data_IF_683120364425
#
_entry.id   IF_683120364425
#
_cell.length_a   1.000
_cell.length_b   1.000
_cell.length_c   1.000
_cell.angle_alpha   90.00
_cell.angle_beta   90.00
_cell.angle_gamma   90.00
#
_symmetry.space_group_name_H-M   'P 1'
#
loop_
_entity.id
_entity.type
_entity.pdbx_description
1 polymer ?
#
# COMPACT_ATOMS: atom_id res chain seq x y z
N UNK A 1 -30.02 -26.05 -30.34
CA UNK A 1 -30.56 -25.64 -29.38
C UNK A 1 -31.14 -26.19 -28.07
N UNK A 2 -31.57 -27.01 -28.47
CA UNK A 2 -31.78 -28.22 -27.30
C UNK A 2 -30.60 -28.71 -26.50
N UNK A 3 -29.25 -29.10 -26.87
CA UNK A 3 -28.87 -29.23 -25.94
C UNK A 3 -27.66 -28.30 -25.35
N UNK A 4 -27.83 -27.17 -25.77
CA UNK A 4 -27.21 -26.06 -24.95
C UNK A 4 -28.01 -25.94 -23.88
N UNK A 5 -29.60 -25.78 -23.93
CA UNK A 5 -30.51 -25.52 -22.61
C UNK A 5 -30.87 -26.36 -21.80
N UNK A 6 -30.13 -28.05 -22.08
CA UNK A 6 -29.66 -29.21 -21.15
C UNK A 6 -28.61 -29.15 -20.68
N UNK A 7 -27.50 -28.50 -21.46
CA UNK A 7 -26.46 -28.03 -20.36
C UNK A 7 -26.34 -27.11 -19.66
N UNK A 8 -27.34 -25.94 -19.88
CA UNK A 8 -27.43 -24.83 -18.52
C UNK A 8 -28.23 -25.22 -17.57
N UNK A 9 -29.28 -25.73 -18.07
CA UNK A 9 -29.95 -26.58 -16.94
C UNK A 9 -29.25 -27.54 -15.76
N UNK A 10 -28.71 -28.46 -16.58
CA UNK A 10 -27.62 -29.48 -15.54
C UNK A 10 -26.48 -28.52 -14.80
N UNK A 11 -25.58 -27.71 -15.66
CA UNK A 11 -25.05 -26.87 -14.82
C UNK A 11 -25.72 -25.63 -13.71
N UNK A 12 -26.69 -25.11 -14.05
CA UNK A 12 -27.81 -25.11 -12.63
C UNK A 12 -27.92 -25.83 -12.00
N UNK A 13 -28.60 -27.09 -11.73
CA UNK A 13 -28.60 -28.08 -10.88
C UNK A 13 -27.69 -28.28 -9.95
N UNK A 14 -26.28 -28.63 -10.59
CA UNK A 14 -24.79 -28.28 -10.32
C UNK A 14 -24.68 -27.56 -8.77
N UNK A 15 -24.75 -26.17 -9.61
CA UNK A 15 -24.52 -24.79 -8.73
C UNK A 15 -25.32 -25.10 -7.51
N UNK A 16 -26.76 -25.35 -7.54
CA UNK A 16 -27.71 -25.49 -6.84
C UNK A 16 -27.67 -26.40 -5.58
N UNK A 17 -26.92 -27.84 -6.11
CA UNK A 17 -26.54 -28.52 -5.29
C UNK A 17 -25.29 -28.54 -4.44
N UNK A 18 -24.69 -27.77 -5.09
CA UNK A 18 -23.66 -27.38 -4.11
C UNK A 18 -23.51 -25.96 -2.97
N UNK A 19 -24.89 -25.82 -3.40
CA UNK A 19 -25.34 -24.01 -2.71
C UNK A 19 -26.55 -25.29 -0.96
N UNK A 20 -26.80 -26.11 -1.75
CA UNK A 20 -27.87 -26.41 -0.66
C UNK A 20 -27.46 -27.61 0.42
N UNK A 21 -26.29 -27.91 0.00
CA UNK A 21 -25.15 -29.03 1.07
C UNK A 21 -24.71 -28.35 2.26
N UNK A 22 -24.63 -26.87 2.56
CA UNK A 22 -24.80 -25.74 3.82
C UNK A 22 -26.32 -26.55 4.72
N UNK A 23 -25.50 -27.16 5.97
CA UNK A 23 -26.44 -27.41 6.99
C UNK A 23 -27.66 -25.37 7.43
N UNK A 24 -28.49 -25.60 7.50
CA UNK A 24 -29.79 -24.58 7.99
C UNK A 24 -29.03 -23.89 9.25
N UNK A 25 -28.61 -23.30 8.81
CA UNK A 25 -28.72 -21.62 10.22
C UNK A 25 -30.27 -21.42 10.74
N UNK A 26 -30.18 -22.07 12.17
CA UNK A 26 -31.23 -21.70 13.20
C UNK A 26 -30.51 -20.52 13.91
N UNK A 27 -31.43 -19.65 14.22
CA UNK A 27 -30.94 -18.77 14.96
C UNK A 27 -30.44 -18.83 16.79
N UNK A 28 -29.28 -18.33 16.89
CA UNK A 28 -29.05 -18.12 18.29
C UNK A 28 -27.83 -17.72 18.40
N UNK A 29 -27.86 -15.76 18.94
CA UNK A 29 -26.88 -15.57 19.64
C UNK A 29 -26.29 -16.17 21.18
N UNK A 30 -25.01 -15.83 21.60
CA UNK A 30 -24.61 -14.97 22.49
C UNK A 30 -23.76 -13.91 22.63
N UNK A 31 -23.42 -13.17 23.94
CA UNK A 31 -22.71 -12.22 24.07
C UNK A 31 -21.35 -13.36 25.16
N UNK A 32 -20.24 -12.70 25.07
CA UNK A 32 -19.34 -13.03 25.49
C UNK A 32 -17.68 -12.86 25.49
N UNK A 33 -17.28 -11.84 25.49
CA UNK A 33 -15.32 -12.03 25.84
C UNK A 33 -14.32 -12.80 25.09
N UNK A 34 -13.03 -11.72 24.69
CA UNK A 34 -11.64 -12.14 24.94
C UNK A 34 -10.93 -13.62 25.00
N UNK A 35 -9.83 -13.12 23.95
CA UNK A 35 -9.01 -13.94 23.70
C UNK A 35 -8.62 -15.58 23.22
N UNK A 36 -7.65 -15.65 22.12
CA UNK A 36 -7.13 -16.62 21.74
C UNK A 36 -6.89 -18.21 21.32
N UNK A 37 -6.55 -18.35 20.36
CA UNK A 37 -6.42 -19.19 19.45
C UNK A 37 -7.13 -20.30 19.14
N UNK A 38 -7.67 -20.30 18.17
CA UNK A 38 -8.29 -21.78 17.80
C UNK A 38 -8.17 -21.77 15.76
N UNK A 39 -7.20 -21.81 15.25
CA UNK A 39 -7.29 -22.06 13.77
C UNK A 39 -8.63 -23.44 13.53
N UNK A 40 -9.80 -23.03 13.77
CA UNK A 40 -10.70 -24.00 13.17
C UNK A 40 -11.63 -23.32 12.28
N UNK A 41 -11.59 -23.82 10.80
CA UNK A 41 -12.64 -23.94 10.14
C UNK A 41 -13.67 -22.63 9.69
N UNK A 42 -12.97 -21.71 8.95
CA UNK A 42 -13.96 -20.31 8.44
C UNK A 42 -14.40 -20.57 7.36
N UNK A 43 -14.10 -21.96 6.61
CA UNK A 43 -13.64 -22.02 5.03
C UNK A 43 -15.04 -21.64 4.33
N UNK A 44 -16.04 -20.98 4.77
CA UNK A 44 -17.32 -20.98 3.68
C UNK A 44 -18.01 -19.25 3.69
N UNK A 45 -16.95 -18.69 4.30
CA UNK A 45 -17.92 -16.91 4.37
C UNK A 45 -16.64 -16.05 4.19
N UNK A 46 -15.66 -16.12 3.64
CA UNK A 46 -14.36 -15.11 3.54
C UNK A 46 -14.80 -14.81 1.62
N UNK A 47 -15.20 -12.87 2.18
CA UNK A 47 -14.83 -12.13 0.76
C UNK A 47 -13.87 -12.61 0.14
N UNK A 48 -13.93 -12.66 -1.10
CA UNK A 48 -12.61 -12.62 -2.21
C UNK A 48 -11.46 -11.42 -2.27
N UNK A 49 -12.68 -9.96 -1.56
CA UNK A 49 -12.00 -9.13 -1.85
C UNK A 49 -11.04 -9.23 -0.16
N UNK A 50 -10.95 -9.92 0.50
CA UNK A 50 -10.82 -10.29 2.25
C UNK A 50 -9.44 -11.27 1.88
N UNK A 51 -9.75 -12.60 1.06
CA UNK A 51 -8.91 -13.53 -0.01
C UNK A 51 -7.88 -12.84 -0.42
N UNK A 52 -7.80 -12.09 -1.03
CA UNK A 52 -7.15 -11.51 -1.98
C UNK A 52 -6.04 -10.39 -1.67
N UNK A 53 -6.80 -9.98 -0.51
CA UNK A 53 -6.05 -8.14 -0.05
C UNK A 53 -4.71 -8.70 -0.29
N UNK A 54 -4.01 -7.37 -0.72
CA UNK A 54 -2.79 -7.43 -0.62
C UNK A 54 -1.71 -7.46 0.54
N UNK A 55 -1.23 -8.33 1.12
CA UNK A 55 -0.66 -8.18 2.35
C UNK A 55 0.87 -7.75 1.95
N UNK A 56 1.48 -7.82 1.00
CA UNK A 56 3.49 -7.69 0.86
C UNK A 56 2.94 -6.45 -0.20
N UNK A 57 3.97 -5.81 -0.46
CA UNK A 57 4.63 -5.00 -1.37
C UNK A 57 4.32 -5.53 -2.93
N UNK A 58 5.36 -6.72 -3.09
CA UNK A 58 4.57 -6.94 -4.62
C UNK A 58 3.50 -7.26 -5.16
N UNK A 59 2.16 -7.64 -4.04
CA UNK A 59 1.25 -7.94 -4.60
C UNK A 59 -0.25 -6.56 -4.64
N UNK A 60 0.85 -5.42 -4.63
CA UNK A 60 -0.07 -4.24 -5.22
C UNK A 60 -0.13 -3.70 -6.33
N UNK A 61 -1.49 -4.17 -6.83
CA UNK A 61 -1.88 -3.51 -8.14
C UNK A 61 -1.62 -1.43 -8.73
N UNK A 62 -1.39 -1.14 -7.67
CA UNK A 62 -1.24 0.19 -7.72
C UNK A 62 -0.04 0.67 -8.43
N UNK A 63 -0.02 1.75 -8.97
CA UNK A 63 0.67 2.34 -10.13
C UNK A 63 2.22 2.70 -9.15
N UNK A 64 3.17 1.62 -9.59
CA UNK A 64 3.87 1.60 -9.22
C UNK A 64 5.30 2.73 -8.66
N UNK A 65 5.04 4.02 -9.50
CA UNK A 65 5.65 5.21 -9.23
C UNK A 65 5.37 5.78 -7.64
N UNK A 66 3.85 5.45 -7.60
CA UNK A 66 2.99 6.35 -6.35
C UNK A 66 3.43 5.27 -5.56
N UNK A 67 3.28 3.98 -4.96
CA UNK A 67 4.16 2.67 -4.67
C UNK A 67 5.37 3.31 -3.92
N UNK A 68 6.49 3.32 -4.60
CA UNK A 68 7.89 3.78 -4.18
C UNK A 68 7.80 5.19 -4.41
N UNK A 69 7.13 6.06 -4.15
CA UNK A 69 6.91 7.79 -3.69
C UNK A 69 6.29 7.82 -2.48
N UNK A 70 5.68 6.93 -1.71
CA UNK A 70 4.73 7.03 -0.81
C UNK A 70 6.07 6.13 0.24
N UNK A 71 6.35 5.10 -0.36
CA UNK A 71 7.92 3.83 0.64
C UNK A 71 8.78 4.94 0.46
N UNK A 72 9.19 5.66 -0.41
CA UNK A 72 10.30 6.62 -0.25
C UNK A 72 10.08 7.67 0.77
N UNK A 73 9.04 8.37 0.70
CA UNK A 73 8.33 9.42 1.70
C UNK A 73 8.69 8.90 3.33
N UNK A 74 7.77 7.46 3.24
CA UNK A 74 7.81 7.59 5.18
C UNK A 74 9.96 6.92 5.57
N UNK A 75 10.26 6.16 4.43
CA UNK A 75 12.03 5.95 4.46
C UNK A 75 12.53 7.26 5.14
N UNK A 76 12.16 8.37 5.01
CA UNK A 76 12.84 9.62 5.31
C UNK A 76 12.29 10.00 6.78
N UNK A 77 11.53 9.02 7.29
CA UNK A 77 11.48 9.09 8.80
C UNK A 77 11.76 8.38 9.17
N UNK A 78 12.73 6.98 9.25
CA UNK A 78 13.67 6.06 9.70
C UNK A 78 14.42 6.41 10.36
N UNK A 79 15.05 7.64 9.96
CA UNK A 79 15.88 8.01 11.31
C UNK A 79 15.67 8.50 12.84
N UNK A 80 14.49 9.48 12.22
CA UNK A 80 13.72 9.40 13.67
C UNK A 80 13.03 8.84 14.79
N UNK A 81 12.24 7.35 13.78
CA UNK A 81 11.75 6.31 14.68
C UNK A 81 12.37 5.49 15.02
N UNK A 82 13.46 4.86 14.32
CA UNK A 82 14.04 3.93 14.36
C UNK A 82 15.64 4.08 14.73
N UNK A 83 16.27 5.43 15.04
CA UNK A 83 17.55 5.90 15.73
C UNK A 83 18.64 5.24 14.20
N UNK A 84 18.11 4.82 13.42
CA UNK A 84 19.04 4.80 12.61
C UNK A 84 19.12 5.57 11.79
N UNK A 85 20.86 6.08 12.23
CA UNK A 85 21.51 7.13 11.43
C UNK A 85 21.74 6.41 10.05
N UNK A 86 21.69 7.31 8.66
CA UNK A 86 21.92 6.85 7.58
C UNK A 86 23.40 6.76 7.78
N UNK A 87 24.00 5.41 7.63
CA UNK A 87 25.74 5.73 7.46
C UNK A 87 25.91 6.50 6.38
N UNK A 88 26.95 7.70 6.56
CA UNK A 88 26.77 8.41 5.52
C UNK A 88 27.84 7.95 4.39
N UNK A 89 27.07 7.68 3.37
CA UNK A 89 27.83 7.88 1.57
C UNK A 89 28.79 9.29 2.27
N UNK A 90 29.80 8.78 2.95
CA UNK A 90 30.91 9.62 2.75
C UNK A 90 31.60 9.52 1.48
N UNK A 91 30.91 10.74 0.99
CA UNK A 91 31.31 11.31 -0.62
C UNK A 91 32.97 11.35 -0.07
N UNK A 92 33.76 10.51 -0.39
CA UNK A 92 35.41 11.00 -0.15
C UNK A 92 35.81 12.26 -0.75
N UNK A 93 36.07 13.29 0.16
CA UNK A 93 36.76 14.49 -0.08
C UNK A 93 37.79 13.76 -0.77
N UNK A 94 37.99 13.58 -2.30
CA UNK A 94 39.51 13.49 -3.27
C UNK A 94 39.44 14.73 -3.75
N UNK A 95 40.43 15.46 -3.81
CA UNK A 95 40.92 16.67 -4.66
C UNK A 95 41.13 16.09 -6.00
N UNK A 96 40.41 16.54 -7.11
CA UNK A 96 40.48 17.34 -7.67
C UNK A 96 39.86 18.30 -8.26
N UNK A 97 40.77 18.93 -9.17
CA UNK A 97 39.66 20.38 -9.50
C UNK A 97 39.31 20.36 -11.48
N UNK A 98 37.84 20.58 -11.01
CA UNK A 98 37.15 20.98 -12.92
C UNK A 98 36.07 21.83 -12.36
N UNK A 99 35.96 23.21 -12.17
CA UNK A 99 34.67 24.22 -12.03
C UNK A 99 33.68 23.40 -13.41
N UNK A 100 32.41 23.01 -12.89
CA UNK A 100 31.24 22.75 -13.82
C UNK A 100 30.86 23.94 -13.95
N UNK A 101 31.27 24.27 -15.63
CA UNK A 101 30.28 25.84 -16.76
C UNK A 101 29.47 25.53 -15.85
N UNK A 102 29.24 27.33 -15.91
CA UNK A 102 28.33 27.95 -15.57
C UNK A 102 26.92 27.76 -16.13
N UNK A 103 25.84 26.87 -15.80
CA UNK A 103 25.01 27.03 -16.61
C UNK A 103 24.24 28.22 -15.48
N UNK A 104 23.86 29.41 -16.61
CA UNK A 104 23.20 30.46 -16.96
C UNK A 104 21.94 30.35 -16.14
N UNK A 105 21.78 31.16 -15.17
CA UNK A 105 20.20 31.23 -14.19
C UNK A 105 19.31 31.96 -15.03
N UNK A 106 19.10 30.81 -16.32
CA UNK A 106 17.59 30.82 -17.07
C UNK A 106 16.24 30.33 -16.36
N UNK A 107 15.98 31.72 -16.08
CA UNK A 107 14.19 32.11 -15.45
C UNK A 107 13.37 31.58 -16.34
N UNK A 108 13.08 29.97 -16.81
CA UNK A 108 11.74 29.05 -17.38
C UNK A 108 11.50 29.13 -16.43
N UNK A 109 9.87 29.90 -16.91
CA UNK A 109 8.49 29.55 -16.51
C UNK A 109 8.57 27.97 -16.14
N UNK A 110 8.85 27.20 -15.45
CA UNK A 110 9.52 25.65 -15.60
C UNK A 110 7.47 25.15 -15.45
N UNK A 111 6.66 24.51 -15.81
CA UNK A 111 5.74 23.36 -16.14
C UNK A 111 6.32 22.30 -15.55
N UNK A 112 6.66 22.27 -13.98
CA UNK A 112 7.45 20.66 -14.05
C UNK A 112 5.94 19.54 -13.86
N UNK A 113 6.76 18.69 -14.55
CA UNK A 113 6.02 17.11 -14.06
C UNK A 113 5.43 16.80 -12.98
N UNK A 114 4.01 16.34 -12.84
CA UNK A 114 3.67 16.06 -11.00
C UNK A 114 5.28 15.30 -10.92
N UNK A 115 5.64 14.03 -11.36
CA UNK A 115 7.06 12.88 -11.27
C UNK A 115 7.78 13.99 -10.59
N UNK A 116 8.52 15.04 -11.49
CA UNK A 116 9.40 15.85 -11.45
C UNK A 116 9.32 16.55 -10.00
N UNK A 117 8.26 17.28 -9.99
CA UNK A 117 8.04 17.90 -8.89
C UNK A 117 7.56 17.11 -7.76
N UNK A 118 7.28 15.70 -7.46
CA UNK A 118 6.94 15.12 -6.34
C UNK A 118 8.73 14.24 -6.32
N UNK A 119 9.55 13.82 -7.15
CA UNK A 119 10.88 13.76 -6.71
C UNK A 119 11.59 15.05 -6.27
N UNK A 120 11.39 15.92 -6.56
CA UNK A 120 12.15 17.45 -6.02
C UNK A 120 11.69 16.99 -4.70
N UNK A 121 10.62 17.24 -4.21
CA UNK A 121 10.01 17.22 -2.88
C UNK A 121 10.39 16.12 -1.90
N UNK A 122 10.42 15.19 -2.50
CA UNK A 122 10.89 13.36 -1.89
C UNK A 122 12.97 13.66 -1.24
N UNK A 123 13.42 14.68 -2.67
CA UNK A 123 15.10 15.15 -2.42
C UNK A 123 15.09 16.27 -1.61
N UNK A 124 14.50 17.28 -1.33
CA UNK A 124 14.57 17.94 -0.22
C UNK A 124 14.87 18.04 0.66
N UNK A 125 16.04 19.11 1.47
CA UNK A 125 16.48 18.36 2.57
C UNK A 125 16.03 17.51 3.71
N UNK A 126 16.49 17.39 4.62
CA UNK A 126 15.44 16.75 6.05
C UNK A 126 15.43 18.34 6.56
N UNK A 127 14.21 18.19 7.39
CA UNK A 127 13.94 19.88 8.38
C UNK A 127 15.17 19.08 9.30
N UNK A 128 15.17 20.53 10.01
CA UNK A 128 16.39 20.70 11.88
C UNK A 128 16.19 19.25 12.48
N UNK A 129 14.94 18.40 12.14
CA UNK A 129 14.93 17.26 13.05
C UNK A 129 15.11 16.08 12.24
N UNK A 130 16.00 16.21 11.19
CA UNK A 130 16.25 15.11 10.66
C UNK A 130 14.96 14.43 10.02
N UNK A 131 13.72 15.33 10.10
CA UNK A 131 12.48 14.50 9.46
C UNK A 131 11.98 15.09 8.20
N UNK A 132 11.41 14.37 7.19
CA UNK A 132 10.84 15.24 5.94
C UNK A 132 10.41 16.33 6.19
N UNK A 133 10.40 17.48 5.14
CA UNK A 133 9.88 18.83 5.16
C UNK A 133 8.57 18.55 4.97
N UNK A 134 7.61 17.73 4.29
CA UNK A 134 6.52 17.66 4.33
C UNK A 134 5.94 16.34 5.43
N UNK A 135 5.18 16.49 6.29
CA UNK A 135 4.69 15.63 7.45
C UNK A 135 3.82 14.37 7.21
N UNK A 136 2.88 15.22 6.29
CA UNK A 136 1.76 14.54 6.18
C UNK A 136 2.07 14.32 4.31
N UNK A 137 1.40 12.82 4.33
CA UNK A 137 0.96 12.28 2.75
C UNK A 137 -0.17 12.41 2.60
N UNK A 138 -0.60 12.89 1.41
CA UNK A 138 -1.85 12.57 0.99
C UNK A 138 -2.13 11.70 -0.09
N UNK A 139 -2.88 10.79 -0.07
CA UNK A 139 -3.17 9.58 -1.01
C UNK A 139 -4.55 10.08 -1.38
N UNK A 140 -4.68 9.72 -3.10
CA UNK A 140 -5.85 10.52 -3.55
C UNK A 140 -5.97 9.95 -4.70
N UNK A 141 -7.19 9.89 -5.10
CA UNK A 141 -7.98 8.48 -5.98
C UNK A 141 -9.47 8.18 -6.15
N UNK A 142 -9.75 7.53 -6.95
CA UNK A 142 -11.48 7.32 -7.42
C UNK A 142 -11.68 5.74 -6.03
N UNK A 143 -13.31 5.52 -5.82
CA UNK A 143 -13.25 4.87 -4.48
C UNK A 143 -12.89 3.06 -4.94
N UNK A 144 -12.24 2.10 -4.06
CA UNK A 144 -11.88 0.99 -4.49
C UNK A 144 -10.53 0.77 -5.15
N UNK A 145 -9.78 2.01 -5.35
CA UNK A 145 -8.18 1.83 -6.46
C UNK A 145 -7.11 1.27 -5.21
N UNK A 146 -7.73 0.60 -3.79
CA UNK A 146 -6.67 0.45 -2.64
C UNK A 146 -5.75 1.55 -2.00
N UNK A 147 -6.40 2.67 -2.07
CA UNK A 147 -5.39 3.48 -0.90
C UNK A 147 -5.29 3.25 0.39
N UNK A 148 -6.76 2.39 0.86
CA UNK A 148 -6.28 2.50 2.65
C UNK A 148 -5.02 1.22 2.47
N UNK A 149 -5.55 0.40 1.43
CA UNK A 149 -4.58 -1.10 1.37
C UNK A 149 -3.07 -0.75 1.12
N UNK A 150 -2.75 0.14 -0.12
CA UNK A 150 -1.66 0.59 -0.21
C UNK A 150 -0.81 1.03 1.07
N UNK A 151 -1.95 2.38 1.79
CA UNK A 151 -0.88 3.07 2.81
C UNK A 151 -0.54 1.69 4.43
N UNK A 152 -1.48 0.44 4.45
CA UNK A 152 -1.06 -0.34 5.56
C UNK A 152 0.06 -1.22 4.88
N UNK A 153 -0.13 -1.70 3.45
CA UNK A 153 1.11 -2.28 3.07
C UNK A 153 2.45 -1.58 3.18
N UNK A 154 2.26 -0.42 2.91
CA UNK A 154 3.63 0.35 2.59
C UNK A 154 4.03 0.39 4.00
N UNK A 155 3.83 0.61 5.67
CA UNK A 155 3.61 0.95 6.69
C UNK A 155 4.22 -0.09 6.87
N UNK A 156 3.31 -1.80 6.94
CA UNK A 156 4.32 -2.76 7.24
C UNK A 156 4.93 -3.36 6.63
N UNK A 157 5.34 -2.96 5.49
CA UNK A 157 6.93 -3.42 4.59
C UNK A 157 7.53 -2.67 5.35
N UNK A 158 7.69 -1.14 5.67
CA UNK A 158 8.75 -0.67 6.37
C UNK A 158 9.07 -0.43 7.59
N UNK A 159 8.07 -1.24 8.26
CA UNK A 159 8.59 -1.77 9.90
C UNK A 159 7.78 -1.32 10.54
N UNK A 160 6.76 -0.11 9.78
CA UNK A 160 5.79 0.87 10.73
C UNK A 160 4.92 0.32 11.26
N UNK A 161 3.74 0.45 12.89
CA UNK A 161 3.23 0.02 13.26
C UNK A 161 1.66 1.21 12.51
N UNK A 162 0.98 0.40 11.82
CA UNK A 162 -0.17 1.49 11.03
C UNK A 162 -1.61 1.66 12.45
N UNK A 163 -1.39 2.58 12.30
CA UNK A 163 -3.03 2.78 13.33
C UNK A 163 -4.20 3.44 12.20
N UNK A 164 -4.86 3.26 12.21
CA UNK A 164 -6.77 3.52 11.42
C UNK A 164 -7.26 3.65 12.62
N UNK A 165 -8.41 5.11 11.52
CA UNK A 165 -9.53 5.79 12.01
C UNK A 165 -10.19 6.22 11.01
N UNK A 166 -11.38 5.67 11.27
CA UNK A 166 -12.39 5.35 9.91
C UNK A 166 -12.99 6.61 10.18
N UNK A 167 -14.29 6.82 9.54
CA UNK A 167 -15.24 8.41 9.89
C UNK A 167 -16.26 7.60 9.89
#
# INVERSE_FOLDING_TARGET
RQQVLKASQQLTEVINSCLESEPSAESSEPIGEEEAAGEEDSGQHCLWVDKFTPRRYMELLSDDYTNRCLLKWLKLWDTVVFGKEKVGKKTKAGADAHPPFSRTKEQQSKWKTKVQLTEEILEAELDQHKRPKYKVALLCGPPGLGKTTLAHVIARHAGYNAVEMNA
#
